data_IF_924366813825
#
_entry.id   IF_924366813825
#
_cell.length_a   1.000
_cell.length_b   1.000
_cell.length_c   1.000
_cell.angle_alpha   90.00
_cell.angle_beta   90.00
_cell.angle_gamma   90.00
#
_symmetry.space_group_name_H-M   'P 1'
#
loop_
_entity.id
_entity.type
_entity.pdbx_description
1 polymer ?
#
# COMPACT_ATOMS: atom_id res chain seq x y z
N UNK A 1 -8.38 15.94 1.90
CA UNK A 1 -8.27 15.55 0.27
C UNK A 1 -6.56 15.44 0.09
N UNK A 2 -5.76 16.90 0.34
CA UNK A 2 -4.68 17.24 0.22
C UNK A 2 -3.90 16.21 0.91
N UNK A 3 -3.96 15.44 1.86
CA UNK A 3 -3.29 14.36 2.85
C UNK A 3 -3.27 13.22 2.53
N UNK A 4 -4.09 12.72 1.45
CA UNK A 4 -4.35 11.42 1.26
C UNK A 4 -3.49 11.43 -0.33
N UNK A 5 -3.92 12.31 -0.79
CA UNK A 5 -2.95 12.34 -1.88
C UNK A 5 -1.51 12.54 -1.93
N UNK A 6 -1.02 13.55 -0.79
CA UNK A 6 0.66 13.46 -0.32
C UNK A 6 0.88 12.49 0.60
N UNK A 7 0.41 11.62 1.04
CA UNK A 7 0.78 10.26 1.96
C UNK A 7 0.66 9.13 1.51
N UNK A 8 -0.01 9.34 0.56
CA UNK A 8 -0.89 7.57 0.15
C UNK A 8 -0.33 7.75 -1.44
N UNK A 9 -1.08 8.99 -2.15
CA UNK A 9 -0.57 8.82 -3.64
C UNK A 9 0.31 8.97 -4.36
N UNK A 10 0.93 10.02 -3.32
CA UNK A 10 2.41 10.39 -4.10
C UNK A 10 3.26 9.31 -4.01
N UNK A 11 3.64 8.68 -2.64
CA UNK A 11 4.37 7.63 -2.33
C UNK A 11 4.07 6.21 -3.02
N UNK A 12 2.88 6.05 -3.35
CA UNK A 12 2.96 4.93 -4.26
C UNK A 12 3.46 5.17 -5.91
N UNK A 13 3.24 6.02 -6.36
CA UNK A 13 3.73 6.83 -7.48
C UNK A 13 5.11 6.87 -7.60
N UNK A 14 5.86 7.23 -6.65
CA UNK A 14 7.42 6.64 -6.40
C UNK A 14 7.86 5.50 -6.41
N UNK A 15 6.84 4.79 -5.66
CA UNK A 15 6.95 3.28 -5.50
C UNK A 15 6.96 2.02 -6.55
N UNK A 16 6.12 2.86 -7.58
CA UNK A 16 6.28 2.30 -8.92
C UNK A 16 6.92 3.25 -9.79
N UNK A 17 7.33 4.23 -9.87
CA UNK A 17 8.51 4.78 -10.85
C UNK A 17 9.73 4.11 -10.34
N UNK A 18 9.77 3.65 -9.03
CA UNK A 18 11.49 3.21 -8.90
C UNK A 18 11.50 1.48 -9.08
N UNK A 19 9.92 0.96 -8.97
CA UNK A 19 9.93 -0.22 -9.37
C UNK A 19 9.66 -1.48 -8.49
N UNK A 20 9.44 -0.70 -7.57
CA UNK A 20 9.28 -1.36 -5.61
C UNK A 20 7.98 -1.89 -5.65
N UNK A 21 7.07 -1.10 -6.71
CA UNK A 21 5.67 -2.03 -6.89
C UNK A 21 5.29 -2.00 -8.22
N UNK A 22 4.75 -2.97 -8.83
CA UNK A 22 4.61 -3.33 -10.03
C UNK A 22 3.60 -3.34 -10.48
N UNK A 23 2.56 -3.26 -11.71
CA UNK A 23 1.29 -3.23 -12.23
C UNK A 23 0.82 -5.03 -12.11
N UNK A 24 -0.06 -5.23 -11.80
CA UNK A 24 -1.25 -6.45 -11.51
C UNK A 24 -0.56 -6.86 -10.23
N UNK A 25 0.05 -5.99 -9.33
CA UNK A 25 0.12 -6.22 -7.83
C UNK A 25 -1.40 -5.63 -6.99
N UNK A 26 -1.57 -6.46 -6.15
CA UNK A 26 -2.56 -5.38 -4.87
C UNK A 26 -1.34 -5.18 -3.96
N UNK A 27 -1.69 -3.66 -3.73
CA UNK A 27 -0.91 -2.79 -2.93
C UNK A 27 -1.72 -3.09 -1.34
N UNK A 28 -1.12 -4.04 -0.18
CA UNK A 28 -1.87 -3.57 0.88
C UNK A 28 -1.02 -2.21 1.50
N UNK A 29 -1.64 -1.46 2.20
CA UNK A 29 -1.33 -0.59 3.04
C UNK A 29 -1.69 -0.40 4.42
N UNK A 30 -0.70 -0.55 5.14
CA UNK A 30 -0.78 -0.53 6.35
C UNK A 30 -0.50 0.95 7.42
N UNK A 31 -0.46 1.43 8.31
CA UNK A 31 -0.34 2.22 8.96
C UNK A 31 0.33 1.47 10.32
N UNK A 32 1.95 2.36 10.82
CA UNK A 32 2.40 1.97 11.86
C UNK A 32 2.56 3.19 12.68
N UNK A 33 2.36 3.31 14.36
CA UNK A 33 2.40 3.72 15.34
C UNK A 33 0.83 5.05 15.02
N UNK A 34 0.93 5.93 15.79
CA UNK A 34 -0.18 6.51 16.20
C UNK A 34 -0.24 8.52 16.26
N UNK A 35 -1.21 8.96 16.16
CA UNK A 35 -1.09 10.55 15.74
C UNK A 35 0.02 11.01 14.68
N UNK A 36 0.95 11.73 15.46
CA UNK A 36 1.89 12.29 14.52
C UNK A 36 3.07 11.27 13.97
N UNK A 37 2.77 10.61 14.66
CA UNK A 37 4.13 9.44 14.17
C UNK A 37 3.78 8.77 13.49
N UNK A 38 2.34 8.18 13.54
CA UNK A 38 1.95 7.20 12.29
C UNK A 38 2.65 7.46 11.05
N UNK A 39 2.79 6.16 10.13
CA UNK A 39 3.76 6.59 8.88
C UNK A 39 2.93 5.33 8.23
N UNK A 40 2.71 5.21 6.95
CA UNK A 40 2.01 4.69 6.02
C UNK A 40 2.91 3.35 5.44
N UNK A 41 3.04 1.71 5.69
CA UNK A 41 3.46 0.98 4.91
C UNK A 41 2.44 0.72 3.92
N UNK A 42 3.53 0.19 2.72
CA UNK A 42 3.14 -0.20 1.24
C UNK A 42 3.60 -1.94 0.99
N UNK A 43 3.21 -2.63 0.61
CA UNK A 43 3.61 -4.13 0.47
C UNK A 43 2.82 -4.20 -0.80
N UNK A 44 3.54 -4.55 -1.68
CA UNK A 44 3.12 -5.29 -3.37
C UNK A 44 2.76 -6.80 -3.46
N UNK A 45 1.68 -7.45 -3.10
CA UNK A 45 1.33 -8.65 -3.04
C UNK A 45 0.97 -8.88 -4.14
N UNK A 46 1.16 -10.14 -4.92
CA UNK A 46 0.90 -11.12 -6.10
C UNK A 46 -0.84 -11.23 -5.57
N UNK A 47 -1.76 -10.98 -6.94
CA UNK A 47 -3.26 -11.30 -6.64
C UNK A 47 -3.47 -12.72 -6.29
N UNK A 48 -2.73 -13.98 -6.52
CA UNK A 48 -3.27 -14.89 -6.01
C UNK A 48 -3.18 -15.07 -4.41
N UNK A 49 -1.77 -14.35 -3.74
CA UNK A 49 -1.76 -14.98 -2.35
C UNK A 49 -3.00 -14.13 -1.58
N UNK A 50 -3.48 -12.85 -1.98
CA UNK A 50 -4.65 -12.55 -1.36
C UNK A 50 -5.67 -13.38 -1.18
N UNK A 51 -6.44 -14.11 -2.27
CA UNK A 51 -7.31 -14.82 -2.52
C UNK A 51 -7.41 -15.75 -1.49
N UNK A 52 -6.06 -16.49 -0.83
CA UNK A 52 -5.91 -17.42 0.03
C UNK A 52 -6.24 -16.78 1.52
N UNK A 53 -5.75 -15.63 1.62
CA UNK A 53 -5.76 -14.71 2.80
C UNK A 53 -7.10 -14.36 3.78
N UNK A 54 -8.38 -14.17 2.68
CA UNK A 54 -9.82 -13.94 3.52
C UNK A 54 -9.85 -14.99 3.28
N UNK A 55 -10.43 -15.12 4.73
CA UNK A 55 -11.30 -16.91 4.88
C UNK A 55 -13.12 -16.40 4.32
N UNK A 56 -13.34 -17.10 3.50
CA UNK A 56 -14.56 -16.54 3.44
C UNK A 56 -15.90 -16.45 4.61
N UNK A 57 -16.52 -14.97 4.75
CA UNK A 57 -16.94 -15.10 5.70
C UNK A 57 -18.46 -15.39 5.47
#
# INVERSE_FOLDING_TARGET
RRTIQRELEDVLSEKILYGDLRAGQVVKIDVEGEGDAATFTFTGETKSALTEAIPAL
#
